data_IF_111846338649
#
_entry.id   IF_111846338649
#
_cell.length_a   1.000
_cell.length_b   1.000
_cell.length_c   1.000
_cell.angle_alpha   90.00
_cell.angle_beta   90.00
_cell.angle_gamma   90.00
#
_symmetry.space_group_name_H-M   'P 1'
#
loop_
_entity.id
_entity.type
_entity.pdbx_description
1 polymer ?
#
# COMPACT_ATOMS: atom_id res chain seq x y z
N UNK A 1 3.50 -31.62 -32.29
CA UNK A 1 3.96 -31.79 -31.30
C UNK A 1 3.45 -30.21 -29.77
N UNK A 2 3.25 -31.19 -29.16
CA UNK A 2 2.76 -30.32 -27.83
C UNK A 2 3.42 -29.49 -27.68
N UNK A 3 2.91 -27.86 -27.54
CA UNK A 3 3.36 -26.91 -27.13
C UNK A 3 3.59 -27.01 -25.59
N UNK A 4 4.48 -27.44 -24.90
CA UNK A 4 4.23 -27.05 -23.21
C UNK A 4 3.72 -25.68 -22.43
N UNK A 5 3.02 -25.79 -22.69
CA UNK A 5 2.05 -24.14 -22.02
C UNK A 5 2.64 -24.54 -20.12
N UNK A 6 3.59 -23.44 -19.56
CA UNK A 6 3.37 -23.36 -18.51
C UNK A 6 2.81 -22.05 -17.72
N UNK A 7 2.06 -22.59 -16.28
CA UNK A 7 0.80 -21.84 -16.51
C UNK A 7 1.24 -21.59 -14.98
N UNK A 8 0.86 -19.86 -14.54
CA UNK A 8 1.02 -19.56 -13.05
C UNK A 8 0.30 -18.79 -12.31
N UNK A 9 -0.59 -18.45 -11.13
CA UNK A 9 -1.34 -17.71 -10.81
C UNK A 9 -0.24 -16.34 -9.36
N UNK A 10 -0.85 -15.33 -9.91
CA UNK A 10 -0.12 -14.35 -8.91
C UNK A 10 -1.61 -13.58 -8.29
N UNK A 11 -1.34 -13.64 -6.96
CA UNK A 11 -2.41 -13.29 -6.19
C UNK A 11 -1.69 -11.79 -6.30
N UNK A 12 -3.03 -10.69 -6.21
CA UNK A 12 -2.31 -9.22 -6.50
C UNK A 12 -3.60 -8.80 -5.68
N UNK A 13 -3.27 -7.50 -4.83
CA UNK A 13 -4.26 -5.83 -4.06
C UNK A 13 -4.31 -5.56 -5.19
N UNK A 14 -4.45 -5.58 -6.20
CA UNK A 14 -5.11 -4.06 -7.11
C UNK A 14 -6.15 -4.73 -7.43
N UNK A 15 -6.51 -3.48 -7.04
CA UNK A 15 -8.55 -3.40 -7.34
C UNK A 15 -8.56 -4.16 -9.07
N UNK A 16 -9.90 -4.74 -9.55
CA UNK A 16 -9.86 -5.07 -10.78
C UNK A 16 -10.15 -3.53 -11.73
N UNK A 17 -10.10 -2.55 -11.09
CA UNK A 17 -10.46 -1.17 -12.25
C UNK A 17 -8.70 -0.86 -12.25
N UNK A 18 -7.83 -1.65 -11.41
CA UNK A 18 -6.75 -0.85 -11.95
C UNK A 18 -5.73 -1.54 -12.86
N UNK A 19 -6.51 -2.74 -13.30
CA UNK A 19 -5.78 -3.78 -13.94
C UNK A 19 -5.26 -3.61 -15.16
N UNK A 20 -6.33 -2.42 -15.94
CA UNK A 20 -5.93 -2.02 -17.21
C UNK A 20 -4.53 -0.78 -17.49
N UNK A 21 -4.84 -0.04 -16.20
CA UNK A 21 -3.64 1.14 -15.80
C UNK A 21 -2.67 0.32 -15.56
N UNK A 22 -2.45 -1.05 -14.34
CA UNK A 22 -1.03 -1.63 -14.28
C UNK A 22 -0.69 -2.42 -15.90
N UNK A 23 -1.15 -2.95 -16.71
CA UNK A 23 -0.95 -3.61 -18.20
C UNK A 23 -0.15 -2.63 -18.44
N UNK A 24 -0.17 -0.83 -19.01
CA UNK A 24 -0.07 -0.01 -19.67
C UNK A 24 0.90 0.23 -18.95
N UNK A 25 0.91 0.45 -17.68
CA UNK A 25 2.36 0.71 -16.63
C UNK A 25 3.50 -0.67 -16.85
N UNK A 26 3.25 -1.76 -17.33
CA UNK A 26 4.37 -2.18 -17.89
C UNK A 26 3.99 -2.72 -19.15
N UNK A 27 3.63 -2.01 -20.06
CA UNK A 27 3.61 -1.78 -21.25
C UNK A 27 4.80 -0.20 -21.47
N UNK A 28 4.79 0.64 -20.60
CA UNK A 28 5.41 1.89 -21.25
C UNK A 28 6.71 1.87 -20.22
N UNK A 29 6.49 1.21 -18.90
CA UNK A 29 7.74 1.44 -18.21
C UNK A 29 8.74 0.22 -18.48
N UNK A 30 8.27 -0.80 -18.94
CA UNK A 30 9.19 -2.55 -18.93
C UNK A 30 9.69 -2.97 -19.85
N UNK A 31 8.32 -2.71 -20.97
CA UNK A 31 8.45 -3.38 -22.42
C UNK A 31 9.04 -2.75 -23.50
N UNK A 32 8.28 -1.69 -23.43
CA UNK A 32 8.78 -0.59 -24.59
C UNK A 32 10.05 -0.37 -24.46
N UNK A 33 10.91 0.07 -23.21
CA UNK A 33 11.91 0.51 -22.88
C UNK A 33 13.04 -0.60 -23.50
N UNK A 34 12.74 -1.77 -23.95
CA UNK A 34 13.76 -2.31 -24.37
C UNK A 34 13.25 -3.32 -25.61
N UNK A 35 13.11 -2.82 -26.80
CA UNK A 35 12.63 -3.25 -27.97
C UNK A 35 13.28 -4.50 -28.63
N UNK A 36 14.93 -4.60 -28.06
CA UNK A 36 15.29 -5.51 -28.79
C UNK A 36 14.79 -6.84 -28.13
N UNK A 37 14.34 -6.60 -27.05
CA UNK A 37 13.94 -7.83 -26.50
C UNK A 37 12.43 -8.44 -26.72
N UNK A 38 11.66 -7.55 -26.56
CA UNK A 38 10.22 -7.97 -26.89
C UNK A 38 9.40 -7.32 -27.98
N UNK A 39 8.95 -8.16 -28.20
CA UNK A 39 7.94 -7.62 -29.87
C UNK A 39 6.24 -8.12 -29.38
N UNK A 40 5.37 -7.96 -30.88
CA UNK A 40 4.07 -8.23 -30.33
C UNK A 40 3.08 -7.87 -29.03
N UNK A 41 3.58 -6.74 -28.74
CA UNK A 41 3.16 -5.95 -27.51
C UNK A 41 1.67 -5.87 -28.04
N UNK A 42 0.85 -6.16 -26.96
CA UNK A 42 -0.55 -5.89 -27.41
C UNK A 42 -1.42 -5.88 -25.98
N UNK A 43 -2.45 -5.02 -25.85
CA UNK A 43 -3.80 -5.18 -24.74
C UNK A 43 -4.91 -5.65 -25.75
N UNK A 44 -5.38 -6.85 -25.12
CA UNK A 44 -6.83 -7.27 -25.82
C UNK A 44 -7.95 -7.14 -24.57
N UNK A 45 -8.86 -7.22 -24.60
CA UNK A 45 -10.48 -7.39 -24.15
C UNK A 45 -10.86 -8.33 -24.23
N UNK A 46 -11.43 -9.50 -23.46
CA UNK A 46 -11.90 -10.35 -23.96
C UNK A 46 -13.24 -10.77 -22.51
N UNK A 47 -14.40 -10.45 -23.25
CA UNK A 47 -15.49 -10.86 -21.49
C UNK A 47 -14.99 -10.11 -20.72
N UNK A 48 -14.77 -8.65 -20.59
CA UNK A 48 -14.65 -7.64 -20.17
C UNK A 48 -13.10 -7.63 -19.30
N UNK A 49 -12.57 -9.24 -19.22
CA UNK A 49 -11.27 -8.81 -18.38
C UNK A 49 -9.88 -8.81 -19.35
N UNK A 50 -9.37 -7.51 -19.35
CA UNK A 50 -7.98 -7.22 -19.64
C UNK A 50 -7.16 -8.43 -20.22
N UNK A 51 -6.75 -8.34 -21.49
CA UNK A 51 -5.39 -9.68 -21.34
C UNK A 51 -4.31 -9.16 -22.01
N UNK A 52 -3.02 -8.88 -21.60
CA UNK A 52 -2.24 -8.28 -21.80
C UNK A 52 -0.98 -9.78 -22.96
N UNK A 53 -0.57 -9.41 -23.66
CA UNK A 53 0.32 -10.38 -24.75
C UNK A 53 1.61 -9.29 -25.32
N UNK A 54 3.02 -10.62 -24.95
CA UNK A 54 4.04 -9.94 -25.29
C UNK A 54 4.63 -11.48 -25.68
N UNK A 55 5.44 -10.86 -26.82
CA UNK A 55 6.77 -12.09 -27.07
C UNK A 55 8.03 -11.83 -26.43
N UNK A 56 8.85 -12.23 -25.75
CA UNK A 56 10.24 -12.34 -25.55
C UNK A 56 11.00 -13.02 -26.62
N UNK A 57 12.18 -12.41 -27.12
CA UNK A 57 12.80 -12.92 -28.19
C UNK A 57 14.15 -13.35 -27.82
N UNK A 58 14.75 -14.48 -28.08
CA UNK A 58 16.04 -15.20 -27.44
C UNK A 58 17.27 -13.90 -28.37
N UNK A 59 18.63 -14.15 -27.73
CA UNK A 59 19.69 -13.82 -28.62
C UNK A 59 19.42 -14.34 -30.06
N UNK A 60 19.44 -13.62 -31.00
CA UNK A 60 19.71 -13.54 -32.41
C UNK A 60 18.42 -14.31 -32.82
N UNK A 61 17.09 -14.51 -32.45
CA UNK A 61 16.13 -14.72 -32.57
C UNK A 61 16.16 -16.74 -32.34
N UNK A 62 16.90 -17.08 -31.80
CA UNK A 62 17.48 -18.84 -31.99
C UNK A 62 16.07 -18.87 -31.33
N UNK A 63 15.26 -18.59 -30.48
CA UNK A 63 13.55 -18.98 -29.62
C UNK A 63 13.37 -17.89 -29.18
N UNK A 64 11.66 -17.98 -29.06
CA UNK A 64 10.96 -16.63 -28.14
C UNK A 64 10.07 -17.69 -27.40
N UNK A 65 9.28 -16.65 -26.55
CA UNK A 65 8.43 -17.41 -25.82
C UNK A 65 7.24 -15.66 -25.45
N UNK A 66 5.97 -16.77 -25.87
CA UNK A 66 4.31 -16.21 -26.03
C UNK A 66 4.36 -16.14 -24.52
N UNK A 67 4.09 -14.94 -24.02
CA UNK A 67 3.64 -14.55 -22.92
C UNK A 67 2.07 -13.64 -23.30
N UNK A 68 1.44 -14.16 -21.88
CA UNK A 68 -0.31 -13.98 -22.01
C UNK A 68 -0.52 -13.38 -20.60
N UNK A 69 -1.05 -12.63 -20.24
CA UNK A 69 -1.21 -12.25 -18.98
C UNK A 69 -2.75 -11.89 -18.98
N UNK A 70 -3.09 -12.95 -18.19
CA UNK A 70 -4.88 -12.50 -18.03
C UNK A 70 -5.06 -11.76 -16.78
N UNK A 71 -5.86 -10.70 -17.03
CA UNK A 71 -6.27 -9.71 -15.66
C UNK A 71 -7.18 -9.89 -15.02
N UNK A 72 -7.69 -11.13 -14.59
CA UNK A 72 -8.46 -11.98 -13.41
C UNK A 72 -7.84 -11.47 -12.20
N UNK A 73 -8.53 -11.50 -11.14
CA UNK A 73 -7.91 -12.09 -10.31
C UNK A 73 -8.42 -13.25 -9.14
N UNK A 74 -7.40 -14.21 -8.87
CA UNK A 74 -5.86 -14.03 -9.14
C UNK A 74 -5.74 -14.15 -10.51
N UNK A 75 -4.16 -12.98 -10.84
CA UNK A 75 -3.78 -12.95 -12.44
C UNK A 75 -3.37 -13.88 -12.89
N UNK A 76 -3.77 -14.84 -13.62
CA UNK A 76 -3.31 -16.13 -14.40
C UNK A 76 -2.25 -15.97 -15.90
N UNK A 77 -1.32 -15.90 -15.77
CA UNK A 77 -0.13 -16.10 -16.40
C UNK A 77 0.38 -17.14 -17.04
N UNK A 78 -0.20 -17.35 -18.61
CA UNK A 78 0.22 -18.10 -19.24
C UNK A 78 1.49 -17.98 -20.41
N UNK A 79 2.53 -18.82 -20.44
CA UNK A 79 3.90 -18.90 -21.37
C UNK A 79 4.05 -19.90 -22.08
N UNK A 80 3.94 -19.98 -23.65
CA UNK A 80 4.07 -20.79 -24.03
C UNK A 80 5.50 -20.84 -24.94
N UNK A 81 6.38 -21.25 -24.51
CA UNK A 81 8.20 -20.92 -25.18
C UNK A 81 7.80 -22.43 -26.57
N UNK A 82 8.75 -21.49 -27.08
CA UNK A 82 9.42 -22.55 -28.06
C UNK A 82 10.46 -23.64 -27.77
N UNK A 83 10.48 -24.76 -29.05
CA UNK A 83 11.49 -25.63 -28.54
C UNK A 83 13.04 -25.08 -28.56
N UNK A 84 14.31 -25.25 -27.39
CA UNK A 84 15.08 -25.14 -27.50
C UNK A 84 15.59 -23.54 -26.19
N UNK A 85 14.41 -22.72 -25.99
CA UNK A 85 14.11 -22.20 -24.92
C UNK A 85 14.96 -22.84 -23.50
N UNK A 86 15.59 -22.38 -23.02
CA UNK A 86 16.35 -22.52 -21.86
C UNK A 86 15.46 -22.24 -20.51
N UNK A 87 15.24 -23.33 -19.69
CA UNK A 87 14.54 -23.33 -18.19
C UNK A 87 14.49 -21.87 -17.37
N UNK A 88 15.81 -21.13 -17.23
CA UNK A 88 16.47 -20.12 -16.56
C UNK A 88 15.64 -18.56 -16.98
N UNK A 89 15.48 -18.94 -18.24
CA UNK A 89 14.36 -17.55 -18.70
C UNK A 89 13.27 -17.66 -18.65
N UNK A 90 12.53 -18.74 -18.23
CA UNK A 90 11.39 -18.67 -17.85
C UNK A 90 11.15 -18.39 -16.56
N UNK A 91 12.17 -18.94 -15.50
CA UNK A 91 12.17 -18.31 -14.35
C UNK A 91 12.44 -16.69 -14.33
N UNK A 92 13.43 -16.37 -14.57
CA UNK A 92 13.50 -15.12 -15.20
C UNK A 92 12.53 -13.93 -15.47
N UNK A 93 11.48 -14.33 -16.50
CA UNK A 93 10.70 -13.80 -17.29
C UNK A 93 9.36 -13.36 -16.15
N UNK A 94 9.29 -15.11 -15.03
CA UNK A 94 7.62 -14.98 -14.10
C UNK A 94 8.60 -14.39 -13.31
N UNK A 95 9.82 -13.95 -12.71
CA UNK A 95 10.26 -13.54 -11.65
C UNK A 95 10.16 -11.32 -12.03
N UNK A 96 10.32 -11.08 -13.59
CA UNK A 96 9.88 -10.10 -14.06
C UNK A 96 8.89 -9.71 -13.88
N UNK A 97 7.60 -10.58 -14.20
CA UNK A 97 6.47 -10.52 -14.34
C UNK A 97 5.56 -10.14 -12.81
N UNK A 98 6.13 -10.86 -11.59
CA UNK A 98 5.84 -11.09 -10.10
C UNK A 98 6.51 -9.40 -10.16
N UNK A 99 7.69 -9.18 -10.35
CA UNK A 99 8.32 -7.86 -9.91
C UNK A 99 7.39 -6.82 -10.32
N UNK A 100 6.97 -6.68 -11.60
CA UNK A 100 6.52 -5.81 -11.84
C UNK A 100 4.73 -5.34 -11.60
N UNK A 101 4.55 -6.66 -11.17
CA UNK A 101 3.15 -6.22 -10.35
C UNK A 101 3.31 -5.85 -8.81
N UNK A 102 4.31 -6.04 -8.33
CA UNK A 102 4.23 -5.63 -7.35
C UNK A 102 4.79 -4.52 -6.90
N UNK A 103 5.99 -3.81 -8.06
CA UNK A 103 6.11 -2.43 -7.95
C UNK A 103 5.24 -1.62 -8.41
N UNK A 104 4.13 -2.09 -9.14
CA UNK A 104 3.10 -1.34 -9.08
C UNK A 104 1.53 -1.20 -8.08
N UNK A 105 1.85 -2.30 -7.41
CA UNK A 105 1.09 -2.53 -6.31
C UNK A 105 1.38 -1.57 -5.43
N UNK A 106 3.13 -0.98 -4.66
CA UNK A 106 3.44 -0.45 -3.50
C UNK A 106 3.49 1.31 -5.01
N UNK A 107 3.33 1.23 -6.31
CA UNK A 107 2.81 2.65 -6.62
C UNK A 107 1.51 2.83 -6.52
N UNK A 108 0.79 1.97 -6.20
CA UNK A 108 -0.66 2.21 -6.05
C UNK A 108 -0.61 2.76 -4.80
N UNK A 109 -0.41 2.05 -4.22
CA UNK A 109 -0.23 2.08 -2.18
C UNK A 109 0.19 3.56 -1.53
N UNK A 110 1.41 3.97 -2.64
CA UNK A 110 1.99 5.21 -2.18
C UNK A 110 0.88 6.31 -2.78
N UNK A 111 0.19 6.18 -3.77
CA UNK A 111 -0.45 7.38 -4.41
C UNK A 111 -2.33 7.20 -4.21
N UNK A 112 -2.45 5.98 -3.16
CA UNK A 112 -3.46 6.28 -2.47
C UNK A 112 -3.72 7.12 -1.35
N UNK A 113 -4.89 7.48 -1.42
CA UNK A 113 -5.15 8.46 0.02
C UNK A 113 -6.18 7.70 0.40
N UNK A 114 -6.28 7.69 2.07
CA UNK A 114 -7.12 7.01 2.74
C UNK A 114 -7.30 8.23 3.75
N UNK A 115 -8.94 8.45 3.75
CA UNK A 115 -9.53 9.07 4.67
C UNK A 115 -10.41 8.02 5.60
N UNK A 116 -10.50 8.79 6.93
CA UNK A 116 -11.28 8.05 7.86
C UNK A 116 -11.85 9.29 8.79
N UNK A 117 -13.37 8.52 9.13
CA UNK A 117 -13.98 9.13 10.11
C UNK A 117 -14.64 8.05 11.17
N UNK A 118 -15.18 9.18 12.24
CA UNK A 118 -15.79 8.10 13.20
C UNK A 118 -17.18 9.36 13.41
N UNK A 119 -17.73 8.46 13.88
CA UNK A 119 -19.75 9.20 13.86
C UNK A 119 -20.13 10.19 14.61
N UNK A 120 -18.91 10.29 15.50
CA UNK A 120 -19.03 11.65 16.59
C UNK A 120 -18.78 13.20 15.56
N UNK A 121 -17.96 12.81 14.13
CA UNK A 121 -17.47 14.35 13.34
C UNK A 121 -16.35 14.41 13.64
N UNK A 122 -16.25 15.81 12.49
CA UNK A 122 -15.66 16.07 11.91
C UNK A 122 -14.28 16.92 12.42
N UNK A 123 -14.58 17.32 14.31
CA UNK A 123 -14.28 18.02 14.92
C UNK A 123 -12.40 18.03 15.55
N UNK A 124 -11.96 17.16 14.97
CA UNK A 124 -10.12 16.52 14.99
C UNK A 124 -9.85 17.02 13.49
N UNK A 125 -10.08 18.27 13.43
CA UNK A 125 -8.94 18.14 12.10
C UNK A 125 -7.35 17.72 12.30
N UNK A 126 -6.89 17.30 11.35
CA UNK A 126 -5.59 16.41 11.65
C UNK A 126 -4.58 18.00 11.74
N UNK A 127 -4.80 18.26 13.04
CA UNK A 127 -3.56 19.43 13.42
C UNK A 127 -2.42 18.32 13.53
N UNK A 128 -1.37 19.32 13.35
CA UNK A 128 0.00 18.59 13.13
C UNK A 128 0.22 18.16 14.76
N UNK A 129 0.97 17.10 15.18
CA UNK A 129 1.38 16.34 16.06
C UNK A 129 1.32 17.81 17.35
N UNK A 130 1.07 17.55 18.33
CA UNK A 130 1.67 18.70 19.27
C UNK A 130 2.94 18.01 19.75
N UNK A 131 3.85 19.03 20.02
CA UNK A 131 5.40 18.33 20.26
C UNK A 131 5.29 17.32 21.71
N UNK A 132 4.46 17.05 22.24
CA UNK A 132 4.54 16.04 23.21
C UNK A 132 3.56 14.72 22.31
N UNK A 133 2.90 14.84 21.70
CA UNK A 133 2.65 13.50 21.00
C UNK A 133 3.82 12.74 20.01
N UNK A 134 4.52 13.56 19.68
CA UNK A 134 5.21 13.32 18.44
C UNK A 134 6.80 12.51 18.92
N UNK A 135 6.67 12.82 20.54
CA UNK A 135 7.87 12.47 21.00
C UNK A 135 7.00 10.97 21.41
N UNK A 136 5.74 11.01 21.77
CA UNK A 136 4.87 9.51 22.06
C UNK A 136 4.94 8.79 20.72
N UNK A 137 4.91 9.32 19.86
CA UNK A 137 4.69 8.48 18.61
C UNK A 137 5.84 8.21 17.80
N UNK A 138 7.17 8.82 18.42
CA UNK A 138 8.68 8.54 17.74
C UNK A 138 9.04 7.12 18.81
N UNK A 139 8.22 7.01 19.95
CA UNK A 139 8.49 6.49 21.27
C UNK A 139 8.37 4.73 20.85
N UNK A 140 6.74 4.55 19.92
CA UNK A 140 5.98 3.59 19.73
C UNK A 140 6.03 2.84 18.83
N UNK A 141 5.86 3.99 17.52
CA UNK A 141 5.13 4.04 16.00
C UNK A 141 6.39 3.26 15.12
N UNK A 142 7.14 3.99 15.27
CA UNK A 142 8.32 3.99 14.13
C UNK A 142 10.05 3.30 13.98
N UNK A 143 10.00 2.86 15.03
CA UNK A 143 11.45 2.45 15.79
C UNK A 143 11.32 2.46 17.54
N UNK A 144 11.35 1.13 17.73
CA UNK A 144 11.38 0.66 18.97
C UNK A 144 12.88 1.06 19.55
N UNK A 145 13.89 1.39 18.97
CA UNK A 145 15.29 2.36 19.29
C UNK A 145 15.29 3.52 20.31
N UNK A 146 14.35 4.00 20.33
CA UNK A 146 14.19 5.82 20.97
C UNK A 146 13.93 5.20 22.69
N UNK A 147 12.95 4.26 22.47
CA UNK A 147 12.38 3.19 23.89
C UNK A 147 13.57 2.77 24.57
N UNK A 148 14.40 1.84 23.46
CA UNK A 148 15.57 0.85 24.08
C UNK A 148 17.08 2.32 24.40
N UNK A 149 17.01 3.56 23.45
CA UNK A 149 17.80 4.17 24.19
C UNK A 149 17.50 4.89 25.74
N UNK A 150 16.47 5.07 25.91
CA UNK A 150 16.24 5.69 27.00
C UNK A 150 15.79 4.81 28.45
N UNK A 151 15.66 3.53 27.98
CA UNK A 151 15.68 2.14 28.91
C UNK A 151 17.15 2.02 29.22
N UNK A 152 18.11 2.15 28.45
CA UNK A 152 19.56 1.81 28.78
C UNK A 152 20.34 2.77 29.34
N UNK A 153 20.08 4.21 28.98
CA UNK A 153 19.77 5.42 29.38
C UNK A 153 19.00 5.44 31.24
N UNK A 154 18.18 4.74 31.50
CA UNK A 154 17.65 4.85 33.00
C UNK A 154 18.21 4.34 33.35
N UNK A 155 18.94 2.80 32.61
CA UNK A 155 19.21 1.26 33.61
C UNK A 155 20.69 1.85 33.97
N UNK A 156 21.33 2.58 33.55
CA UNK A 156 22.81 3.63 33.65
C UNK A 156 22.88 4.38 35.00
N UNK A 157 21.88 5.06 35.03
CA UNK A 157 21.29 5.88 35.68
C UNK A 157 20.80 5.55 37.43
N UNK A 158 20.17 4.13 36.92
CA UNK A 158 19.64 3.48 38.58
C UNK A 158 20.54 2.65 39.23
N UNK A 159 21.52 2.15 38.10
CA UNK A 159 23.47 1.33 38.44
C UNK A 159 23.94 2.13 39.35
N UNK A 160 23.94 3.34 39.35
CA UNK A 160 24.54 4.21 39.78
C UNK A 160 24.19 4.59 41.30
N UNK A 161 22.47 4.74 41.35
CA UNK A 161 21.70 4.93 42.74
C UNK A 161 21.52 3.79 43.22
N UNK A 162 21.25 2.48 42.67
CA UNK A 162 20.46 1.56 43.49
C UNK A 162 21.44 0.43 43.59
N UNK A 163 22.72 0.50 42.75
CA UNK A 163 23.41 -0.28 42.82
C UNK A 163 22.81 -1.80 42.27
N UNK A 164 23.17 -3.25 42.83
CA UNK A 164 22.96 -4.63 42.66
C UNK A 164 21.51 -4.67 42.52
N UNK A 165 20.37 -3.82 42.74
CA UNK A 165 18.83 -3.78 43.35
C UNK A 165 18.60 -3.34 41.96
N UNK A 166 18.96 -2.55 41.28
CA UNK A 166 18.95 -2.19 40.26
C UNK A 166 17.67 -2.99 39.15
N UNK A 167 18.65 -4.63 38.87
CA UNK A 167 17.57 -5.13 37.61
C UNK A 167 16.32 -5.64 38.36
N UNK A 168 16.24 -5.44 39.71
CA UNK A 168 14.82 -5.79 40.09
C UNK A 168 13.98 -4.88 39.96
N UNK A 169 14.13 -3.43 40.55
CA UNK A 169 13.68 -2.26 40.05
C UNK A 169 13.41 -2.18 38.77
N UNK A 170 14.02 -2.59 38.16
CA UNK A 170 13.97 -2.07 36.49
C UNK A 170 12.95 -2.76 36.15
N UNK A 171 12.52 -4.28 36.32
CA UNK A 171 11.92 -5.52 36.15
C UNK A 171 10.31 -4.67 36.53
N UNK A 172 10.52 -4.21 37.47
CA UNK A 172 9.26 -3.75 38.03
C UNK A 172 8.40 -2.59 37.28
N UNK A 173 9.35 -2.15 37.19
CA UNK A 173 8.76 -0.26 35.87
C UNK A 173 8.87 -1.05 34.37
N UNK A 174 9.14 -1.78 34.13
CA UNK A 174 9.19 -2.31 32.87
C UNK A 174 7.92 -3.37 32.94
N UNK A 175 7.23 -4.16 33.84
CA UNK A 175 5.91 -4.86 34.54
C UNK A 175 5.10 -3.95 34.71
N UNK A 176 5.29 -2.83 35.28
CA UNK A 176 4.22 -1.72 35.55
C UNK A 176 3.80 -1.11 33.90
N UNK A 177 4.93 -0.76 33.43
CA UNK A 177 4.58 -0.31 31.74
C UNK A 177 3.82 -1.36 31.02
N UNK A 178 4.14 -2.61 31.56
CA UNK A 178 3.39 -3.79 30.33
C UNK A 178 1.55 -3.31 30.50
N UNK A 179 1.40 -3.16 32.32
CA UNK A 179 0.58 -3.39 32.71
C UNK A 179 -0.54 -2.51 32.42
N UNK A 180 0.35 -1.13 32.20
CA UNK A 180 -0.38 0.14 31.73
C UNK A 180 -0.24 0.34 30.15
N UNK A 181 -0.14 -0.96 29.56
CA UNK A 181 0.27 -0.49 28.50
C UNK A 181 -0.97 -0.12 27.32
N UNK A 182 -2.12 -0.70 27.61
CA UNK A 182 -3.70 -0.10 27.45
C UNK A 182 -3.84 1.24 27.38
N UNK A 183 -3.32 1.78 28.50
CA UNK A 183 -3.84 3.08 28.78
C UNK A 183 -2.90 3.97 27.96
N UNK A 184 -1.58 3.86 28.24
CA UNK A 184 -0.74 4.28 27.07
C UNK A 184 -1.01 4.37 25.39
N UNK A 185 -1.20 3.34 24.95
CA UNK A 185 -2.07 3.24 23.69
C UNK A 185 -2.97 4.08 23.52
N UNK A 186 -3.97 4.06 24.19
CA UNK A 186 -5.13 4.77 24.29
C UNK A 186 -5.03 6.61 24.55
N UNK A 187 -3.71 6.94 24.67
CA UNK A 187 -3.37 8.08 25.32
C UNK A 187 -2.72 8.39 23.72
N UNK A 188 -2.08 7.57 23.22
CA UNK A 188 -1.34 8.22 21.94
C UNK A 188 -1.90 7.98 21.03
N UNK A 189 -3.34 6.83 20.56
CA UNK A 189 -4.55 7.04 19.67
C UNK A 189 -5.16 8.55 19.51
N UNK A 190 -4.93 9.08 18.49
CA UNK A 190 -5.64 10.21 18.06
C UNK A 190 -7.11 10.00 17.63
N UNK A 191 -7.23 8.64 17.85
CA UNK A 191 -8.90 8.00 17.42
C UNK A 191 -9.60 7.34 18.21
N UNK A 192 -10.51 7.84 19.05
CA UNK A 192 -10.64 7.06 20.24
C UNK A 192 -12.51 6.10 19.90
N UNK A 193 -11.96 4.87 19.85
CA UNK A 193 -13.31 4.38 19.71
C UNK A 193 -13.72 3.88 20.98
N UNK A 194 -14.81 4.73 21.36
CA UNK A 194 -16.23 4.19 22.33
C UNK A 194 -16.81 3.56 22.28
N UNK A 195 -17.33 2.64 23.20
CA UNK A 195 -18.76 1.58 23.22
C UNK A 195 -20.11 2.64 22.44
N UNK A 196 -19.77 4.60 22.04
CA UNK A 196 -20.69 4.92 21.97
C UNK A 196 -20.39 5.24 20.26
N UNK A 197 -19.44 4.67 19.81
CA UNK A 197 -18.66 5.15 18.70
C UNK A 197 -17.92 3.99 17.72
N UNK A 198 -18.60 2.45 17.68
CA UNK A 198 -17.83 1.62 17.02
C UNK A 198 -17.24 1.87 16.12
N UNK A 199 -17.59 2.25 15.33
CA UNK A 199 -17.33 2.02 13.68
C UNK A 199 -16.30 3.21 13.36
N UNK A 200 -15.67 2.98 12.40
CA UNK A 200 -14.48 3.64 11.69
C UNK A 200 -14.61 3.41 10.41
N UNK A 201 -15.45 4.67 9.57
CA UNK A 201 -15.55 4.61 7.92
C UNK A 201 -14.01 4.90 7.55
N UNK A 202 -13.91 4.18 6.64
CA UNK A 202 -12.57 4.31 5.80
C UNK A 202 -13.05 4.26 4.32
N UNK A 203 -12.64 5.58 3.96
CA UNK A 203 -12.75 5.97 2.47
C UNK A 203 -11.41 5.21 1.72
N UNK A 204 -11.33 4.76 1.02
CA UNK A 204 -9.89 4.61 0.02
C UNK A 204 -9.94 5.51 -1.21
N UNK A 205 -9.06 6.41 -1.57
CA UNK A 205 -9.35 6.73 -2.85
C UNK A 205 -8.19 6.42 -3.60
N UNK A 206 -8.32 6.03 -5.25
CA UNK A 206 -6.99 6.08 -5.70
C UNK A 206 -6.78 6.92 -6.77
N UNK A 207 -5.51 7.70 -6.76
CA UNK A 207 -5.17 8.34 -7.81
C UNK A 207 -4.73 7.96 -8.82
N UNK A 208 -4.48 8.75 -9.97
CA UNK A 208 -4.17 7.75 -11.37
C UNK A 208 -2.58 8.44 -10.89
N UNK A 209 -1.57 7.99 -11.32
CA UNK A 209 -0.18 8.53 -11.46
C UNK A 209 0.45 9.60 -12.31
N UNK A 210 0.14 9.84 -13.28
CA UNK A 210 -0.23 11.30 -13.68
C UNK A 210 -0.81 12.63 -13.10
N UNK A 211 -2.31 12.50 -12.57
CA UNK A 211 -2.69 12.85 -11.48
C UNK A 211 -2.17 13.24 -10.15
N UNK A 212 -1.72 12.40 -9.28
CA UNK A 212 -0.65 12.32 -8.17
C UNK A 212 0.04 13.13 -7.49
N UNK A 213 1.03 13.59 -8.62
CA UNK A 213 1.82 14.65 -8.76
C UNK A 213 1.86 15.81 -8.97
N UNK A 214 0.15 16.07 -9.37
CA UNK A 214 -0.03 17.32 -9.70
C UNK A 214 -1.25 17.52 -8.55
N UNK A 215 -2.01 16.05 -7.79
CA UNK A 215 -2.98 16.37 -6.74
C UNK A 215 -2.12 16.71 -6.01
N UNK A 216 -1.11 16.01 -5.21
CA UNK A 216 -0.22 15.85 -3.98
C UNK A 216 0.43 17.38 -3.68
N UNK A 217 0.57 17.76 -4.93
CA UNK A 217 1.68 19.30 -5.18
C UNK A 217 0.47 20.77 -4.58
N UNK A 218 -0.96 20.06 -5.18
CA UNK A 218 -1.86 20.91 -5.36
C UNK A 218 -2.82 21.13 -3.98
N UNK A 219 -2.82 19.74 -3.37
CA UNK A 219 -3.72 19.67 -2.74
C UNK A 219 -3.01 19.73 -1.27
N UNK A 220 -2.62 20.83 -0.71
CA UNK A 220 -2.01 20.77 0.29
C UNK A 220 -2.87 20.39 1.73
N UNK A 221 -2.06 20.23 3.08
CA UNK A 221 -3.05 19.24 3.79
C UNK A 221 -4.28 20.38 4.29
N UNK A 222 -4.84 21.58 4.49
CA UNK A 222 -5.66 22.66 4.02
C UNK A 222 -7.16 22.16 2.97
N UNK A 223 -6.31 22.05 1.86
CA UNK A 223 -7.77 21.31 0.64
C UNK A 223 -8.29 19.77 1.14
N UNK A 224 -6.99 18.84 1.44
CA UNK A 224 -7.46 17.71 2.23
C UNK A 224 -7.94 17.92 3.17
N UNK A 225 -8.37 18.57 4.39
CA UNK A 225 -8.64 18.80 4.95
C UNK A 225 -10.93 19.09 4.61
N UNK A 226 -10.43 20.49 3.31
CA UNK A 226 -11.71 20.81 3.14
C UNK A 226 -12.84 19.78 2.32
N UNK A 227 -11.94 19.02 1.65
CA UNK A 227 -12.80 17.89 1.09
C UNK A 227 -12.87 16.53 2.38
N UNK A 228 -12.56 16.49 3.03
CA UNK A 228 -12.81 15.65 4.20
C UNK A 228 -14.40 15.92 4.87
N UNK A 229 -13.79 16.98 5.25
CA UNK A 229 -15.13 18.27 5.52
C UNK A 229 -16.58 18.09 4.68
N UNK A 230 -16.55 18.54 3.27
CA UNK A 230 -17.29 18.26 2.21
C UNK A 230 -17.76 16.95 2.24
N UNK A 231 -17.35 16.16 2.54
CA UNK A 231 -17.60 14.59 2.03
C UNK A 231 -18.26 14.29 3.48
N UNK A 232 -17.91 14.50 4.70
CA UNK A 232 -18.95 14.34 5.68
C UNK A 232 -20.16 15.31 5.74
N UNK A 233 -20.19 16.27 5.88
CA UNK A 233 -21.48 17.31 5.35
C UNK A 233 -22.48 16.46 4.72
N UNK A 234 -22.03 15.75 3.56
CA UNK A 234 -22.90 15.34 2.13
C UNK A 234 -22.77 13.54 2.97
N UNK A 235 -23.00 13.18 3.41
CA UNK A 235 -22.81 11.56 3.86
C UNK A 235 -23.17 11.66 5.41
N UNK A 236 -22.16 11.13 6.20
CA UNK A 236 -22.13 10.64 7.42
C UNK A 236 -22.77 12.23 8.41
N UNK A 237 -22.79 13.48 8.07
CA UNK A 237 -23.29 14.44 8.81
C UNK A 237 -25.10 14.67 8.74
N UNK A 238 -25.56 13.68 7.55
CA UNK A 238 -26.70 13.07 7.39
C UNK A 238 -27.59 12.28 7.67
N UNK A 239 -26.80 11.27 8.29
CA UNK A 239 -26.81 10.11 9.28
C UNK A 239 -26.50 8.97 7.91
N UNK A 240 -26.15 9.01 6.81
CA UNK A 240 -26.01 7.97 5.82
C UNK A 240 -24.29 7.61 5.53
N UNK A 241 -24.50 6.42 5.14
CA UNK A 241 -23.31 5.57 5.03
C UNK A 241 -22.26 6.32 3.68
N UNK A 242 -21.37 6.33 3.87
CA UNK A 242 -19.84 6.89 2.80
C UNK A 242 -20.35 6.37 1.44
N UNK A 243 -20.82 6.92 0.39
CA UNK A 243 -21.46 6.56 -0.74
C UNK A 243 -20.22 7.19 -1.67
N UNK A 244 -19.81 5.99 -2.40
CA UNK A 244 -18.14 6.35 -3.38
C UNK A 244 -18.78 7.48 -4.08
N UNK A 245 -20.03 7.37 -4.80
CA UNK A 245 -20.56 8.51 -5.90
C UNK A 245 -20.19 10.06 -5.28
N UNK A 246 -20.76 10.41 -4.05
CA UNK A 246 -20.59 11.37 -3.44
C UNK A 246 -18.95 11.79 -3.28
N UNK A 247 -18.34 11.02 -2.82
CA UNK A 247 -17.11 11.13 -2.62
C UNK A 247 -16.19 11.63 -3.91
N UNK A 248 -16.60 10.61 -5.29
CA UNK A 248 -16.46 10.85 -6.58
C UNK A 248 -16.43 12.57 -7.26
N UNK A 249 -17.66 12.97 -6.77
CA UNK A 249 -18.51 14.16 -7.18
C UNK A 249 -17.33 15.38 -6.65
N UNK A 250 -16.90 15.54 -5.42
CA UNK A 250 -16.28 16.42 -4.48
C UNK A 250 -15.04 16.16 -4.90
N UNK A 251 -14.50 15.20 -5.52
CA UNK A 251 -12.83 15.32 -5.86
C UNK A 251 -12.70 15.66 -7.39
N UNK A 252 -13.97 15.80 -8.10
CA UNK A 252 -14.31 16.31 -9.16
C UNK A 252 -14.02 17.85 -9.44
N UNK A 253 -14.10 18.53 -8.50
CA UNK A 253 -14.67 20.13 -8.50
C UNK A 253 -13.69 20.60 -8.13
#
# INVERSE_FOLDING_TARGET
>A
MAERVYSFTIDTEVAPALIDDMFRYMIYYQLLPRPANFANIGMLTHEKVPILTFTLLGPAGTWFVHVKVIGSTPILVEMTPTPGTPSTVLDELKDLIITSIQIFEERVRRTTLYFAWTEEGVHHPEEHPRARQRILDSLFSESMLLLFIIFMSLSLFMFWILGPLTPIMLMAIQLLMVLYSDKIVLRMGRWRITEENPNVYLLQYHLPYPEYRRVAMSYGPKILARIKDEIYQLTLGRGREIDCKVAQEVFQK
#
